data_IF_660422733207
#
_entry.id   IF_660422733207
#
_cell.length_a   1.000
_cell.length_b   1.000
_cell.length_c   1.000
_cell.angle_alpha   90.00
_cell.angle_beta   90.00
_cell.angle_gamma   90.00
#
_symmetry.space_group_name_H-M   'P 1'
#
loop_
_entity.id
_entity.type
_entity.pdbx_description
1 polymer ?
#
# COMPACT_ATOMS: atom_id res chain seq x y z
N UNK A 1 -35.95 11.46 -15.84
CA UNK A 1 -35.72 11.71 -14.00
C UNK A 1 -34.30 10.96 -13.82
N UNK A 2 -33.13 11.49 -14.84
CA UNK A 2 -31.94 10.85 -14.59
C UNK A 2 -31.04 10.91 -13.64
N UNK A 3 -31.26 10.08 -12.25
CA UNK A 3 -30.55 10.08 -11.25
C UNK A 3 -29.07 10.39 -11.56
N UNK A 4 -28.22 11.68 -11.42
CA UNK A 4 -26.67 11.27 -11.33
C UNK A 4 -26.24 10.94 -10.14
N UNK A 5 -26.37 9.83 -10.02
CA UNK A 5 -25.23 9.35 -9.03
C UNK A 5 -23.79 10.30 -8.68
N UNK A 6 -23.82 11.15 -7.79
CA UNK A 6 -22.34 11.57 -8.39
C UNK A 6 -20.98 10.82 -7.47
N UNK A 7 -20.85 9.67 -8.47
CA UNK A 7 -19.78 8.22 -7.83
C UNK A 7 -18.94 9.28 -7.29
N UNK A 8 -18.67 9.50 -6.06
CA UNK A 8 -17.19 10.23 -5.45
C UNK A 8 -16.18 8.78 -5.44
N UNK A 9 -15.24 8.98 -6.97
CA UNK A 9 -14.52 8.31 -6.60
C UNK A 9 -13.19 9.04 -6.19
N UNK A 10 -12.56 7.87 -5.46
CA UNK A 10 -10.84 8.30 -4.68
C UNK A 10 -10.63 7.80 -6.12
N UNK A 11 -9.00 8.59 -6.23
CA UNK A 11 -7.63 8.27 -6.64
C UNK A 11 -7.07 8.14 -5.98
N UNK A 12 -6.27 6.88 -5.94
CA UNK A 12 -5.43 6.59 -4.95
C UNK A 12 -4.03 6.71 -5.90
N UNK A 13 -3.19 6.94 -5.27
CA UNK A 13 -1.48 7.24 -6.16
C UNK A 13 -0.95 5.80 -5.52
N UNK A 14 -0.65 4.31 -6.15
CA UNK A 14 0.25 3.58 -5.40
C UNK A 14 1.51 3.72 -5.94
N UNK A 15 2.61 4.23 -5.43
CA UNK A 15 4.16 4.27 -5.94
C UNK A 15 5.07 2.97 -5.47
N UNK A 16 5.17 2.02 -6.72
CA UNK A 16 6.13 1.37 -6.82
C UNK A 16 7.36 1.53 -6.48
N UNK A 17 8.04 1.00 -4.73
CA UNK A 17 9.78 1.28 -5.09
C UNK A 17 9.74 0.32 -4.18
N UNK A 18 10.54 -0.92 -5.30
CA UNK A 18 11.77 -1.99 -5.11
C UNK A 18 12.82 -1.11 -5.13
N UNK A 19 13.25 -0.49 -3.82
CA UNK A 19 14.81 0.14 -3.87
C UNK A 19 15.20 0.14 -2.15
N UNK A 20 16.38 -0.58 -1.70
CA UNK A 20 17.28 0.30 -0.48
C UNK A 20 16.63 1.34 -0.10
N UNK A 21 16.98 2.26 0.98
CA UNK A 21 16.51 3.53 1.47
C UNK A 21 17.43 4.26 0.72
N UNK A 22 18.80 3.70 -0.02
CA UNK A 22 19.74 4.72 -0.96
C UNK A 22 19.46 4.99 -2.62
N UNK A 23 18.93 4.12 -3.07
CA UNK A 23 18.45 4.78 -4.33
C UNK A 23 17.03 4.65 -4.64
N UNK A 24 16.45 6.00 -4.71
CA UNK A 24 15.23 6.72 -4.82
C UNK A 24 15.67 6.59 -6.67
N UNK A 25 15.19 5.30 -7.48
CA UNK A 25 15.31 4.63 -8.79
C UNK A 25 13.63 5.80 -9.17
N UNK A 26 13.85 6.11 -10.09
CA UNK A 26 13.35 7.43 -10.54
C UNK A 26 12.35 6.33 -11.99
N UNK A 27 12.49 5.23 -11.46
CA UNK A 27 11.49 4.24 -12.82
C UNK A 27 10.50 3.70 -11.52
N UNK A 28 9.76 4.42 -10.54
CA UNK A 28 8.96 4.00 -9.71
C UNK A 28 7.56 4.57 -10.89
N UNK A 29 7.03 2.90 -11.10
CA UNK A 29 6.18 3.15 -12.03
C UNK A 29 5.06 3.98 -10.85
N UNK A 30 4.10 4.97 -11.18
CA UNK A 30 3.13 5.32 -10.41
C UNK A 30 1.76 4.85 -10.95
N UNK A 31 1.39 4.31 -10.14
CA UNK A 31 -0.15 3.18 -10.38
C UNK A 31 -1.32 3.71 -9.91
N UNK A 32 -1.92 4.69 -10.43
CA UNK A 32 -3.33 5.55 -10.51
C UNK A 32 -4.26 4.58 -10.15
N UNK A 33 -4.98 4.49 -9.31
CA UNK A 33 -6.25 3.63 -8.77
C UNK A 33 -7.45 4.47 -8.44
N UNK A 34 -8.25 4.13 -9.32
CA UNK A 34 -9.90 4.71 -8.38
C UNK A 34 -10.66 3.51 -7.76
N UNK A 35 -11.31 4.24 -6.71
CA UNK A 35 -11.89 3.18 -5.77
C UNK A 35 -13.48 4.07 -6.04
N UNK A 36 -14.71 3.43 -5.28
CA UNK A 36 -16.03 3.79 -4.63
C UNK A 36 -15.47 4.29 -3.21
N UNK A 37 -16.42 5.00 -2.62
CA UNK A 37 -16.56 5.36 -1.55
C UNK A 37 -17.04 4.08 -0.78
N UNK A 38 -17.01 4.02 0.47
CA UNK A 38 -17.94 2.14 0.92
C UNK A 38 -18.09 1.68 0.31
N UNK A 39 -16.88 1.50 -0.34
CA UNK A 39 -16.13 -0.12 -0.77
C UNK A 39 -15.13 -0.15 -0.46
N UNK A 40 -14.46 -1.98 -0.42
CA UNK A 40 -13.29 -1.89 0.21
C UNK A 40 -12.32 -2.10 -1.56
N UNK A 41 -11.37 -1.73 -0.98
CA UNK A 41 -9.63 -1.79 -2.00
C UNK A 41 -9.12 -2.31 -2.17
N UNK A 42 -8.75 -3.32 -2.81
CA UNK A 42 -6.82 -3.83 -2.62
C UNK A 42 -6.06 -3.42 -3.73
N UNK A 43 -4.87 -2.79 -3.07
CA UNK A 43 -3.48 -2.54 -3.47
C UNK A 43 -2.85 -3.91 -3.11
N UNK A 44 -2.48 -3.95 -4.64
CA UNK A 44 -1.34 -4.52 -4.74
C UNK A 44 0.00 -4.01 -4.65
N UNK A 45 0.78 -4.81 -4.05
CA UNK A 45 2.20 -4.43 -4.15
C UNK A 45 2.93 -5.50 -5.25
N UNK A 46 3.60 -4.92 -6.06
CA UNK A 46 4.03 -5.30 -7.27
C UNK A 46 5.83 -5.70 -7.07
N UNK A 47 6.18 -5.83 -5.95
CA UNK A 47 7.88 -6.37 -5.74
C UNK A 47 8.22 -7.91 -6.66
N UNK A 48 8.72 -7.55 -7.71
CA UNK A 48 9.02 -8.54 -8.40
C UNK A 48 9.90 -9.42 -7.78
N UNK A 49 11.07 -8.98 -6.94
CA UNK A 49 12.19 -9.80 -6.73
C UNK A 49 11.74 -10.81 -5.69
N UNK A 50 12.01 -12.34 -5.69
CA UNK A 50 11.60 -13.52 -5.22
C UNK A 50 12.54 -13.53 -3.63
N UNK A 51 13.63 -12.68 -3.56
CA UNK A 51 14.35 -12.14 -2.33
C UNK A 51 13.73 -10.64 -0.90
N UNK A 52 12.82 -10.44 -1.95
CA UNK A 52 12.07 -9.11 -1.26
C UNK A 52 11.03 -9.69 -0.42
N UNK A 53 10.59 -9.98 1.05
CA UNK A 53 9.63 -10.01 1.40
C UNK A 53 8.88 -8.51 1.61
N UNK A 54 7.78 -8.94 1.23
CA UNK A 54 6.91 -7.68 1.87
C UNK A 54 6.79 -7.31 3.39
N UNK A 55 7.43 -5.93 3.64
CA UNK A 55 7.52 -5.48 4.78
C UNK A 55 6.30 -4.80 5.42
N UNK A 56 6.04 -3.42 4.60
CA UNK A 56 4.90 -2.33 5.11
C UNK A 56 4.28 -1.40 3.93
N UNK A 57 3.26 -1.35 4.21
CA UNK A 57 2.86 0.15 3.22
C UNK A 57 3.40 1.60 4.26
N UNK A 58 3.63 2.75 3.50
CA UNK A 58 3.48 3.82 3.96
C UNK A 58 2.79 4.83 3.40
N UNK A 59 1.94 5.30 4.20
CA UNK A 59 0.66 6.63 3.51
C UNK A 59 1.70 7.79 3.50
N UNK A 60 2.24 8.35 2.99
CA UNK A 60 2.69 9.43 2.35
C UNK A 60 1.73 10.53 3.15
N UNK A 61 0.59 10.77 2.59
CA UNK A 61 0.04 12.15 3.27
C UNK A 61 -0.30 11.97 5.00
N UNK A 62 -0.61 11.26 5.13
CA UNK A 62 -0.76 10.75 6.77
C UNK A 62 0.52 10.34 7.56
N UNK A 63 1.64 9.76 6.76
CA UNK A 63 2.85 9.74 7.31
C UNK A 63 2.86 8.58 8.25
N UNK A 64 1.30 7.63 7.57
CA UNK A 64 1.29 6.63 8.76
C UNK A 64 2.03 4.99 7.94
N UNK A 65 2.96 4.17 8.72
CA UNK A 65 3.18 3.24 8.41
C UNK A 65 1.58 1.98 8.70
N UNK A 66 0.97 1.03 7.63
CA UNK A 66 0.40 0.13 7.60
C UNK A 66 1.15 -0.98 7.60
N UNK A 67 1.21 -1.91 8.57
CA UNK A 67 1.70 -3.13 8.80
C UNK A 67 1.62 -3.60 9.64
N UNK A 68 1.73 -5.36 9.59
CA UNK A 68 1.78 -6.23 11.09
C UNK A 68 2.81 -5.38 12.57
N UNK A 69 3.66 -4.71 12.37
CA UNK A 69 4.79 -4.10 13.08
C UNK A 69 4.54 -2.71 13.38
N UNK A 70 3.62 -2.05 13.26
CA UNK A 70 3.23 -0.75 13.40
C UNK A 70 2.86 -0.88 15.50
N UNK A 71 3.69 0.16 16.03
CA UNK A 71 3.81 -0.19 17.43
C UNK A 71 2.93 1.04 17.86
N UNK A 72 1.79 1.50 17.27
CA UNK A 72 0.59 2.32 17.66
C UNK A 72 -0.22 1.17 17.71
N UNK A 73 -0.50 0.06 17.30
CA UNK A 73 -1.53 -0.98 17.24
C UNK A 73 -1.96 -1.04 16.03
N UNK A 74 -2.01 -2.55 15.06
CA UNK A 74 -2.57 -2.45 14.03
C UNK A 74 -4.29 -2.17 13.54
N UNK A 75 -4.72 -1.57 13.29
CA UNK A 75 -5.90 -1.20 13.06
C UNK A 75 -6.63 -2.30 11.86
N UNK A 76 -6.94 -3.83 12.69
CA UNK A 76 -7.40 -4.70 11.88
C UNK A 76 -9.08 -4.57 11.26
N UNK A 77 -9.83 -4.10 11.94
CA UNK A 77 -10.94 -3.57 11.25
C UNK A 77 -10.71 -2.61 10.10
N UNK A 78 -10.12 -1.69 9.68
CA UNK A 78 -9.83 -0.56 8.44
C UNK A 78 -8.75 -1.78 7.71
N UNK A 79 -7.87 -1.94 8.06
CA UNK A 79 -6.86 -2.91 7.03
C UNK A 79 -7.00 -4.38 6.93
N UNK A 80 -6.98 -5.04 6.31
CA UNK A 80 -6.40 -6.15 6.10
C UNK A 80 -5.39 -6.77 5.22
N UNK A 81 -4.64 -7.23 5.66
CA UNK A 81 -2.94 -7.53 5.60
C UNK A 81 -2.49 -8.61 5.05
N UNK A 82 -1.87 -8.68 3.43
CA UNK A 82 -1.25 -10.04 2.86
C UNK A 82 0.07 -10.27 3.19
N UNK A 83 1.03 -10.99 4.44
CA UNK A 83 2.53 -10.33 4.35
C UNK A 83 3.44 -11.65 3.29
N UNK A 84 2.47 -12.12 2.51
CA UNK A 84 3.09 -13.18 1.68
C UNK A 84 2.83 -11.86 0.15
N UNK A 85 1.79 -11.43 -0.24
CA UNK A 85 1.59 -11.05 -1.35
C UNK A 85 1.92 -9.46 -1.20
N UNK A 86 2.16 -9.12 -0.43
CA UNK A 86 2.32 -7.60 0.11
C UNK A 86 0.45 -6.92 -0.53
N UNK A 87 -0.43 -7.25 -0.42
CA UNK A 87 -1.69 -7.20 -0.94
C UNK A 87 -2.29 -6.54 0.85
N UNK A 88 -2.55 -4.90 0.53
CA UNK A 88 -3.30 -4.22 1.65
C UNK A 88 -5.05 -3.92 0.99
N UNK A 89 -5.40 -4.87 1.53
CA UNK A 89 -6.77 -4.49 1.89
C UNK A 89 -7.28 -3.37 2.80
N UNK A 90 -7.91 -2.49 2.05
CA UNK A 90 -8.67 -1.01 2.48
C UNK A 90 -10.26 -1.09 2.93
N UNK A 91 -10.74 -1.57 4.18
CA UNK A 91 -12.11 -1.76 3.89
C UNK A 91 -12.66 -0.41 4.34
N UNK A 92 -14.10 -0.29 3.65
CA UNK A 92 -14.85 0.64 3.68
C UNK A 92 -14.34 1.93 3.54
N UNK A 93 -13.95 2.62 2.42
CA UNK A 93 -13.14 4.09 1.92
C UNK A 93 -13.58 5.04 2.18
N UNK A 94 -13.05 5.85 2.40
CA UNK A 94 -13.60 7.11 2.80
C UNK A 94 -12.46 8.43 2.81
N UNK A 95 -13.08 9.59 2.36
CA UNK A 95 -12.41 10.83 2.10
C UNK A 95 -10.69 10.82 2.44
N UNK A 96 -10.29 9.93 3.99
CA UNK A 96 -9.40 10.02 4.21
C UNK A 96 -8.22 9.04 3.86
N UNK A 97 -8.34 8.04 3.23
CA UNK A 97 -7.67 7.41 2.87
C UNK A 97 -7.25 7.65 1.39
N UNK A 98 -7.54 8.88 0.97
CA UNK A 98 -7.33 9.28 -0.23
C UNK A 98 -5.70 9.71 0.00
N UNK A 99 -4.82 9.55 -1.39
CA UNK A 99 -3.07 9.74 -1.11
C UNK A 99 -2.60 9.01 -1.65
N UNK A 100 -1.12 8.98 -1.32
CA UNK A 100 0.04 7.95 -1.68
C UNK A 100 0.51 6.70 -1.02
N UNK A 101 0.17 5.29 -1.58
CA UNK A 101 0.72 4.25 -0.89
C UNK A 101 1.63 3.97 -1.30
N UNK A 102 3.23 3.69 -1.00
CA UNK A 102 4.28 3.32 -0.89
C UNK A 102 4.14 1.99 -0.43
N UNK A 103 4.58 0.82 -1.21
CA UNK A 103 4.99 -0.65 -0.39
C UNK A 103 6.28 -0.54 -0.53
N UNK A 104 6.53 -0.95 0.60
CA UNK A 104 8.20 -0.94 0.91
C UNK A 104 8.44 -2.70 1.34
N UNK A 105 9.57 -3.01 0.22
CA UNK A 105 10.15 -4.62 0.13
C UNK A 105 11.53 -4.44 1.05
N UNK A 106 11.96 -5.54 1.59
CA UNK A 106 13.28 -5.51 2.17
C UNK A 106 13.56 -7.22 1.64
N UNK A 107 14.99 -6.75 1.69
CA UNK A 107 15.66 -8.09 0.84
C UNK A 107 15.59 -8.60 2.53
N UNK A 108 15.53 -10.29 2.52
CA UNK A 108 15.88 -10.73 3.48
C UNK A 108 17.63 -11.52 3.12
N UNK A 109 18.72 -10.87 3.61
CA UNK A 109 20.10 -11.14 3.67
C UNK A 109 20.24 -12.26 4.95
N UNK A 110 19.91 -13.60 4.26
CA UNK A 110 20.51 -14.51 4.82
C UNK A 110 21.86 -14.24 5.03
N UNK A 111 21.97 -14.08 6.25
CA UNK A 111 23.70 -14.17 6.63
C UNK A 111 23.89 -15.46 6.88
N UNK A 112 24.78 -16.12 6.12
CA UNK A 112 25.08 -17.65 6.52
C UNK A 112 26.13 -17.38 7.61
N UNK A 113 25.29 -17.97 8.56
CA UNK A 113 26.71 -18.02 9.51
C UNK A 113 28.13 -18.96 9.55
N UNK A 114 28.84 -18.52 9.21
CA UNK A 114 30.19 -19.20 9.01
C UNK A 114 30.63 -19.69 10.29
#
# INVERSE_FOLDING_TARGET
MFSFIAVCIIVFHAVKTSAKPSELNQNASLIEQEFSILKDAVLGCSSIDDNHNFYYWFHLDSQTIIGPYNEGGFDYTKYGYEVLSGNLTIRNITRNEKGVYNCVSRELIMKKRR
#
